data_IF_605286862255
#
_entry.id   IF_605286862255
#
_cell.length_a   1.000
_cell.length_b   1.000
_cell.length_c   1.000
_cell.angle_alpha   90.00
_cell.angle_beta   90.00
_cell.angle_gamma   90.00
#
_symmetry.space_group_name_H-M   'P 1'
#
loop_
_entity.id
_entity.type
_entity.pdbx_description
1 polymer ?
#
# COMPACT_ATOMS: atom_id res chain seq x y z
N UNK A 1 -26.02 -4.05 -35.45
CA UNK A 1 -24.70 -3.17 -34.83
C UNK A 1 -23.70 -3.30 -35.90
N UNK A 2 -22.90 -1.90 -35.70
CA UNK A 2 -22.32 -1.64 -36.84
C UNK A 2 -21.20 -2.49 -37.27
N UNK A 3 -20.82 -2.79 -38.58
CA UNK A 3 -19.22 -3.53 -38.73
C UNK A 3 -18.19 -3.21 -37.67
N UNK A 4 -17.81 -2.05 -37.44
CA UNK A 4 -16.78 -1.35 -36.53
C UNK A 4 -16.73 -2.00 -35.71
N UNK A 5 -18.08 -2.00 -34.53
CA UNK A 5 -17.82 -2.03 -33.12
C UNK A 5 -17.74 -3.45 -33.23
N UNK A 6 -17.94 -4.57 -34.21
CA UNK A 6 -17.83 -5.97 -33.91
C UNK A 6 -16.21 -6.27 -34.27
N UNK A 7 -15.38 -5.54 -35.67
CA UNK A 7 -14.20 -5.91 -35.58
C UNK A 7 -13.51 -5.25 -33.96
N UNK A 8 -13.77 -4.42 -33.37
CA UNK A 8 -13.09 -3.92 -32.34
C UNK A 8 -13.19 -5.18 -31.19
N UNK A 9 -14.43 -5.52 -30.84
CA UNK A 9 -14.77 -6.29 -29.74
C UNK A 9 -13.33 -8.03 -30.50
N UNK A 10 -13.96 -8.31 -31.93
CA UNK A 10 -13.43 -9.72 -31.47
C UNK A 10 -11.50 -9.59 -32.27
N UNK A 11 -10.98 -8.22 -32.24
CA UNK A 11 -9.52 -7.26 -32.00
C UNK A 11 -9.51 -7.72 -30.30
N UNK A 12 -10.24 -7.47 -29.42
CA UNK A 12 -9.90 -7.35 -28.17
C UNK A 12 -9.81 -8.95 -27.31
N UNK A 13 -10.32 -9.50 -28.20
CA UNK A 13 -11.30 -10.99 -27.75
C UNK A 13 -9.83 -11.48 -28.38
N UNK A 14 -9.46 -11.68 -29.10
CA UNK A 14 -8.21 -12.03 -30.31
C UNK A 14 -6.85 -11.45 -28.99
N UNK A 15 -6.51 -10.32 -28.59
CA UNK A 15 -5.65 -9.75 -28.02
C UNK A 15 -5.93 -10.24 -26.43
N UNK A 16 -6.92 -10.69 -26.12
CA UNK A 16 -6.99 -11.55 -24.71
C UNK A 16 -6.93 -12.85 -24.30
N UNK A 17 -6.90 -13.64 -25.67
CA UNK A 17 -6.84 -14.65 -25.50
C UNK A 17 -5.52 -15.12 -26.10
N UNK A 18 -4.77 -14.29 -27.07
CA UNK A 18 -3.32 -14.49 -26.68
C UNK A 18 -2.46 -14.22 -25.84
N UNK A 19 -3.01 -13.25 -25.10
CA UNK A 19 -2.21 -12.58 -23.84
C UNK A 19 -2.05 -14.08 -22.61
N UNK A 20 -3.62 -14.47 -22.39
CA UNK A 20 -3.65 -15.85 -21.95
C UNK A 20 -2.60 -17.26 -22.40
N UNK A 21 -2.38 -17.07 -23.57
CA UNK A 21 -1.27 -17.92 -24.48
C UNK A 21 0.39 -17.74 -23.98
N UNK A 22 0.57 -16.96 -23.31
CA UNK A 22 2.16 -15.81 -23.31
C UNK A 22 2.55 -17.00 -22.29
N UNK A 23 3.51 -17.99 -22.77
CA UNK A 23 5.08 -18.73 -22.15
C UNK A 23 5.75 -17.66 -21.55
N UNK A 24 6.49 -18.34 -20.06
CA UNK A 24 7.65 -18.11 -20.04
C UNK A 24 8.54 -17.52 -20.59
N UNK A 25 8.75 -18.59 -22.04
CA UNK A 25 10.00 -18.28 -22.36
C UNK A 25 9.99 -17.06 -23.57
N UNK A 26 8.59 -16.81 -23.60
CA UNK A 26 7.99 -15.82 -24.70
C UNK A 26 8.78 -14.34 -24.13
N UNK A 27 7.83 -14.03 -22.39
CA UNK A 27 7.93 -13.24 -21.63
C UNK A 27 9.25 -12.64 -21.10
N UNK A 28 10.38 -14.26 -21.26
CA UNK A 28 11.90 -13.53 -20.83
C UNK A 28 12.81 -13.25 -22.07
N UNK A 29 12.09 -13.67 -22.86
CA UNK A 29 12.28 -12.37 -24.48
C UNK A 29 12.65 -11.48 -24.56
N UNK A 30 10.87 -11.08 -23.99
CA UNK A 30 10.45 -9.85 -24.01
C UNK A 30 11.34 -9.01 -23.10
N UNK A 31 11.17 -9.25 -22.07
CA UNK A 31 12.38 -8.77 -20.67
C UNK A 31 13.72 -8.75 -20.71
N UNK A 32 14.23 -9.55 -21.97
CA UNK A 32 15.89 -9.76 -22.02
C UNK A 32 16.07 -8.38 -23.59
N UNK A 33 14.82 -7.98 -23.73
CA UNK A 33 14.92 -6.98 -25.18
C UNK A 33 14.65 -5.93 -24.26
N UNK A 34 14.23 -5.95 -23.22
CA UNK A 34 13.47 -4.53 -22.32
C UNK A 34 14.92 -4.10 -21.77
N UNK A 35 15.84 -4.70 -20.98
CA UNK A 35 17.10 -4.42 -20.51
C UNK A 35 17.79 -4.15 -21.27
N UNK A 36 18.08 -5.12 -22.56
CA UNK A 36 18.58 -4.37 -23.96
C UNK A 36 18.87 -2.64 -24.30
N UNK A 37 17.09 -2.23 -23.91
CA UNK A 37 16.67 -0.83 -24.48
C UNK A 37 16.54 0.06 -23.16
N UNK A 38 16.99 -0.48 -22.05
CA UNK A 38 16.54 0.39 -20.92
C UNK A 38 15.35 0.23 -20.19
N UNK A 39 14.72 -0.35 -20.66
CA UNK A 39 13.07 -0.47 -20.25
C UNK A 39 12.37 1.07 -20.44
N UNK A 40 12.09 0.96 -21.54
CA UNK A 40 11.35 2.48 -22.63
C UNK A 40 9.90 2.12 -21.63
N UNK A 41 9.23 3.03 -21.33
CA UNK A 41 8.01 3.37 -20.43
C UNK A 41 6.50 2.81 -20.96
N UNK A 42 6.87 2.83 -22.65
CA UNK A 42 5.71 2.52 -22.98
C UNK A 42 5.59 0.61 -23.51
N UNK A 43 6.48 0.44 -23.40
CA UNK A 43 7.06 -1.19 -23.28
C UNK A 43 7.00 -1.80 -22.63
N UNK A 44 7.98 -1.21 -21.38
CA UNK A 44 7.73 -1.58 -19.97
C UNK A 44 6.04 -1.99 -19.22
N UNK A 45 5.41 -0.60 -19.98
CA UNK A 45 3.82 -0.68 -19.48
C UNK A 45 2.95 -1.39 -19.92
N UNK A 46 3.53 -1.93 -20.99
CA UNK A 46 2.61 -2.99 -21.68
C UNK A 46 3.56 -4.66 -21.45
N UNK A 47 4.81 -4.87 -21.14
CA UNK A 47 4.91 -5.91 -20.29
C UNK A 47 4.76 -6.14 -19.18
N UNK A 48 4.57 -5.04 -18.41
CA UNK A 48 3.71 -5.58 -16.67
C UNK A 48 2.45 -5.69 -17.39
N UNK A 49 1.44 -5.16 -17.84
CA UNK A 49 0.59 -5.74 -18.60
C UNK A 49 0.07 -6.94 -19.02
N UNK A 50 0.94 -7.75 -19.98
CA UNK A 50 1.10 -8.81 -20.04
C UNK A 50 1.57 -9.87 -19.20
N UNK A 51 2.73 -9.22 -17.94
CA UNK A 51 2.87 -10.39 -16.40
C UNK A 51 1.78 -10.44 -15.78
N UNK A 52 0.76 -9.61 -15.84
CA UNK A 52 -0.34 -9.21 -14.85
C UNK A 52 -1.69 -10.56 -15.36
N UNK A 53 -1.76 -10.72 -17.27
CA UNK A 53 -2.47 -11.67 -17.70
C UNK A 53 -2.11 -13.16 -18.22
N UNK A 54 -0.60 -12.96 -18.16
CA UNK A 54 0.09 -14.50 -17.85
C UNK A 54 -0.45 -15.42 -17.07
N UNK A 55 -0.36 -16.84 -17.49
CA UNK A 55 -0.31 -17.98 -16.13
C UNK A 55 0.52 -17.67 -15.02
N UNK A 56 1.96 -17.17 -15.58
CA UNK A 56 3.27 -17.46 -15.54
C UNK A 56 3.51 -16.35 -13.70
N UNK A 57 2.71 -16.98 -12.98
CA UNK A 57 2.57 -15.84 -11.36
C UNK A 57 4.19 -15.52 -10.81
N UNK A 58 4.99 -17.40 -10.97
CA UNK A 58 6.31 -17.51 -10.17
C UNK A 58 7.18 -16.48 -10.75
N UNK A 59 7.07 -16.41 -12.23
CA UNK A 59 8.22 -15.76 -13.23
C UNK A 59 7.57 -14.00 -12.82
N UNK A 60 6.37 -13.54 -12.45
CA UNK A 60 6.17 -12.60 -12.33
C UNK A 60 6.86 -12.21 -10.88
N UNK A 61 6.38 -12.96 -10.21
CA UNK A 61 6.76 -12.81 -8.53
C UNK A 61 8.42 -12.36 -8.60
N UNK A 62 9.00 -13.12 -9.52
CA UNK A 62 11.10 -13.03 -9.55
C UNK A 62 11.28 -11.87 -10.15
N UNK A 63 10.50 -11.30 -10.85
CA UNK A 63 10.60 -10.10 -10.90
C UNK A 63 10.75 -8.86 -10.29
N UNK A 64 9.18 -9.16 -9.27
CA UNK A 64 9.29 -8.19 -8.58
C UNK A 64 10.15 -8.03 -7.62
N UNK A 65 11.06 -9.54 -6.43
CA UNK A 65 11.53 -9.76 -6.04
C UNK A 65 12.78 -8.99 -6.76
N UNK A 66 13.20 -9.36 -8.02
CA UNK A 66 14.61 -8.54 -8.61
C UNK A 66 14.64 -7.21 -8.50
N UNK A 67 13.41 -6.50 -8.85
CA UNK A 67 13.47 -4.72 -8.58
C UNK A 67 13.08 -4.70 -7.39
N UNK A 68 12.85 -4.78 -6.19
CA UNK A 68 13.35 -4.94 -4.87
C UNK A 68 14.70 -5.20 -4.59
N UNK A 69 15.13 -5.94 -4.60
CA UNK A 69 16.92 -6.19 -4.31
C UNK A 69 17.54 -4.97 -5.62
N UNK A 70 17.51 -4.65 -6.55
CA UNK A 70 18.13 -3.94 -7.29
C UNK A 70 17.74 -2.23 -6.46
N UNK A 71 16.27 -2.15 -6.81
CA UNK A 71 16.07 -0.62 -5.99
C UNK A 71 15.64 0.02 -7.69
N UNK A 72 15.22 -0.63 -8.86
CA UNK A 72 15.58 -0.03 -10.10
C UNK A 72 14.03 0.49 -9.98
N UNK A 73 13.43 0.44 -9.63
CA UNK A 73 11.70 1.27 -9.35
C UNK A 73 11.49 1.10 -10.74
N UNK A 74 11.07 -0.36 -11.62
CA UNK A 74 10.28 -0.58 -12.68
C UNK A 74 8.98 -1.13 -12.39
N UNK A 75 8.77 -1.52 -11.18
CA UNK A 75 7.51 -1.03 -11.09
C UNK A 75 6.69 -2.64 -11.32
N UNK A 76 7.58 -3.66 -11.19
CA UNK A 76 6.78 -5.31 -12.08
C UNK A 76 5.57 -5.45 -10.75
N UNK A 77 4.96 -5.13 -9.95
CA UNK A 77 3.76 -4.88 -9.15
C UNK A 77 2.60 -4.40 -9.54
N UNK A 78 2.76 -3.53 -11.05
CA UNK A 78 1.66 -3.01 -10.47
C UNK A 78 0.43 -3.35 -10.96
N UNK A 79 0.39 -4.94 -12.16
CA UNK A 79 -0.56 -5.63 -12.39
C UNK A 79 -0.77 -6.72 -11.31
N UNK A 80 -0.11 -6.75 -10.90
CA UNK A 80 -0.36 -8.03 -10.16
C UNK A 80 -1.22 -8.82 -9.41
N UNK A 81 -2.12 -7.97 -9.07
CA UNK A 81 -3.52 -7.82 -8.69
C UNK A 81 -4.76 -8.47 -9.49
N UNK A 82 -4.10 -8.66 -11.11
CA UNK A 82 -5.10 -9.53 -12.20
C UNK A 82 -4.94 -11.21 -11.90
N UNK A 83 -3.95 -11.21 -10.87
CA UNK A 83 -3.58 -13.00 -11.25
C UNK A 83 -4.79 -13.65 -10.37
N UNK A 84 -5.55 -12.53 -9.40
CA UNK A 84 -7.02 -13.08 -8.53
C UNK A 84 -6.56 -13.45 -7.56
N UNK A 85 -7.39 -14.73 -7.04
CA UNK A 85 -7.33 -15.72 -6.08
C UNK A 85 -5.70 -16.42 -5.88
N UNK A 86 -5.42 -16.85 -7.42
CA UNK A 86 -3.97 -17.79 -7.77
C UNK A 86 -2.86 -16.71 -6.83
N UNK A 87 -2.70 -16.04 -7.50
CA UNK A 87 -1.73 -14.80 -7.10
C UNK A 87 -2.04 -14.85 -5.51
N UNK A 88 -2.77 -14.37 -5.03
CA UNK A 88 -2.90 -14.17 -3.39
C UNK A 88 -2.38 -15.38 -2.66
N UNK A 89 -2.56 -16.52 -3.13
CA UNK A 89 -2.56 -18.30 -2.60
C UNK A 89 -0.92 -18.23 -2.92
N UNK A 90 -0.33 -18.03 -4.46
CA UNK A 90 1.30 -18.13 -4.27
C UNK A 90 2.15 -17.66 -3.06
N UNK A 91 1.70 -15.99 -3.21
CA UNK A 91 2.57 -14.99 -2.03
C UNK A 91 2.18 -15.75 -1.10
N UNK A 92 1.10 -16.04 -0.72
CA UNK A 92 0.95 -16.43 0.74
C UNK A 92 1.85 -17.85 1.16
N UNK A 93 1.78 -18.75 0.30
CA UNK A 93 2.71 -19.82 0.11
C UNK A 93 3.99 -19.37 0.20
N UNK A 94 4.51 -18.98 -0.40
CA UNK A 94 6.32 -18.06 -0.54
C UNK A 94 6.54 -17.61 0.33
N UNK A 95 5.05 -16.82 1.23
CA UNK A 95 5.39 -16.46 2.89
C UNK A 95 5.71 -16.83 4.10
N UNK A 96 4.70 -17.99 3.88
CA UNK A 96 5.29 -19.25 4.72
C UNK A 96 6.70 -19.97 4.15
N UNK A 97 6.84 -20.06 3.32
CA UNK A 97 8.34 -20.61 3.36
C UNK A 97 9.72 -19.63 3.18
N UNK A 98 9.65 -18.67 3.04
CA UNK A 98 10.08 -17.75 3.07
C UNK A 98 10.81 -17.38 4.79
N UNK A 99 12.30 -17.04 5.31
CA UNK A 99 12.75 -17.54 6.97
C UNK A 99 13.34 -15.81 7.01
N UNK A 100 13.54 -14.88 5.44
CA UNK A 100 14.28 -13.78 5.92
C UNK A 100 13.31 -12.86 6.50
N UNK A 101 13.35 -11.88 7.83
CA UNK A 101 11.98 -11.28 7.98
C UNK A 101 11.77 -10.27 7.10
N UNK A 102 12.81 -9.20 6.68
CA UNK A 102 12.90 -8.12 6.02
C UNK A 102 12.50 -8.66 4.40
N UNK A 103 12.50 -9.93 4.02
CA UNK A 103 11.87 -10.67 2.45
C UNK A 103 10.12 -10.77 3.20
N UNK A 104 9.50 -11.36 4.34
CA UNK A 104 8.70 -11.85 4.75
C UNK A 104 7.84 -10.68 5.07
N UNK A 105 8.54 -9.01 5.44
CA UNK A 105 8.12 -7.94 5.48
C UNK A 105 7.35 -7.33 4.43
N UNK A 106 8.34 -7.11 2.96
CA UNK A 106 7.95 -6.79 1.47
C UNK A 106 6.72 -7.52 1.14
N UNK A 107 6.55 -9.16 1.34
CA UNK A 107 6.03 -9.83 1.07
C UNK A 107 4.52 -9.71 1.55
N UNK A 108 4.39 -9.61 2.95
CA UNK A 108 3.00 -8.97 3.79
C UNK A 108 2.92 -7.68 3.24
N UNK A 109 4.03 -6.39 3.05
CA UNK A 109 3.16 -5.40 2.57
C UNK A 109 2.74 -5.54 0.98
N UNK A 110 3.29 -6.30 0.06
CA UNK A 110 3.02 -6.38 -1.14
C UNK A 110 1.70 -6.89 -1.10
N UNK A 111 1.09 -7.90 -0.12
CA UNK A 111 -0.07 -9.12 -0.37
C UNK A 111 -1.01 -7.85 0.41
N UNK A 112 -0.77 -6.89 1.66
CA UNK A 112 -1.48 -5.86 1.75
C UNK A 112 -1.95 -4.73 1.02
N UNK A 113 -1.06 -4.51 -0.13
CA UNK A 113 -1.21 -3.42 -0.83
C UNK A 113 -2.08 -3.81 -2.07
N UNK A 114 -1.83 -5.28 -2.52
CA UNK A 114 -2.93 -6.11 -3.74
C UNK A 114 -4.34 -6.36 -3.06
N UNK A 115 -4.57 -6.31 -1.88
CA UNK A 115 -5.85 -6.68 -1.09
C UNK A 115 -6.54 -5.72 -1.05
N UNK A 116 -5.84 -4.06 -0.94
CA UNK A 116 -6.40 -2.99 -0.69
C UNK A 116 -6.77 -2.67 -1.96
N UNK A 117 -6.41 -3.27 -3.63
CA UNK A 117 -7.04 -2.63 -5.07
C UNK A 117 -8.40 -3.73 -5.18
N UNK A 118 -8.37 -4.80 -4.43
CA UNK A 118 -9.15 -6.13 -4.61
C UNK A 118 -10.28 -6.36 -3.72
N UNK A 119 -10.71 -5.15 -2.63
CA UNK A 119 -11.82 -5.29 -1.90
C UNK A 119 -13.24 -5.78 -1.90
N UNK A 120 -13.80 -5.64 -3.09
CA UNK A 120 -14.69 -6.29 -4.05
C UNK A 120 -14.95 -7.55 -4.13
N UNK A 121 -13.95 -8.33 -4.45
CA UNK A 121 -13.78 -9.74 -4.31
C UNK A 121 -14.10 -10.47 -2.95
N UNK A 122 -14.69 -11.45 -3.10
CA UNK A 122 -14.92 -12.71 -2.60
C UNK A 122 -14.08 -13.32 -1.46
N UNK A 123 -13.13 -13.11 -2.19
CA UNK A 123 -11.79 -14.00 -1.40
C UNK A 123 -11.02 -12.73 -0.11
N UNK A 124 -11.47 -11.51 -0.47
CA UNK A 124 -10.62 -10.19 0.33
C UNK A 124 -10.83 -10.77 1.86
N UNK A 125 -11.74 -10.96 2.07
CA UNK A 125 -11.77 -11.41 3.68
C UNK A 125 -11.13 -12.64 4.31
N UNK A 126 -11.49 -13.43 3.48
CA UNK A 126 -10.16 -14.63 3.95
C UNK A 126 -9.26 -14.53 3.92
N UNK A 127 -8.42 -13.83 2.79
CA UNK A 127 -6.78 -13.90 2.81
C UNK A 127 -6.67 -12.60 3.71
N UNK A 128 -7.12 -11.31 4.04
CA UNK A 128 -6.48 -10.33 5.13
C UNK A 128 -6.78 -11.20 6.44
N UNK A 129 -7.76 -12.33 6.82
CA UNK A 129 -7.63 -13.24 8.18
C UNK A 129 -6.39 -14.32 7.99
N UNK A 130 -5.80 -13.93 7.07
CA UNK A 130 -4.22 -14.99 7.00
C UNK A 130 -3.30 -13.77 6.71
N UNK A 131 -3.01 -12.80 6.11
CA UNK A 131 -1.82 -11.82 6.35
C UNK A 131 -2.13 -11.09 7.69
N UNK A 132 -3.35 -10.54 8.65
CA UNK A 132 -2.89 -10.32 9.42
C UNK A 132 -2.14 -10.69 10.74
N UNK A 133 -2.24 -11.56 10.92
CA UNK A 133 -1.69 -12.77 12.06
C UNK A 133 -0.19 -12.86 11.74
N UNK A 134 0.75 -12.39 10.50
CA UNK A 134 1.72 -12.67 10.51
C UNK A 134 2.75 -11.24 9.83
N UNK A 135 1.42 -10.46 9.37
CA UNK A 135 1.99 -8.64 9.92
C UNK A 135 1.91 -8.52 11.32
N UNK A 136 0.62 -8.54 12.47
CA UNK A 136 1.07 -8.17 13.63
C UNK A 136 2.21 -8.64 14.04
N UNK A 137 2.94 -9.98 13.94
CA UNK A 137 3.77 -10.70 14.45
C UNK A 137 5.15 -10.32 14.04
N UNK A 138 5.64 -9.35 12.61
CA UNK A 138 6.63 -8.99 12.21
C UNK A 138 6.45 -7.41 12.44
N UNK A 139 5.64 -7.05 13.23
CA UNK A 139 5.56 -5.39 13.44
C UNK A 139 6.71 -4.93 14.58
N UNK A 140 6.99 -5.94 15.65
CA UNK A 140 7.84 -5.61 16.60
C UNK A 140 9.63 -5.55 15.88
N UNK A 141 9.39 -5.26 14.41
CA UNK A 141 11.01 -5.61 14.09
C UNK A 141 11.57 -4.22 14.51
N UNK A 142 13.36 -4.16 14.22
CA UNK A 142 14.17 -2.99 15.00
C UNK A 142 14.17 -2.41 13.91
N UNK A 143 14.21 -2.67 12.87
CA UNK A 143 14.33 -1.71 11.28
C UNK A 143 13.20 -0.45 11.20
N UNK A 144 13.26 0.46 11.51
CA UNK A 144 12.12 1.77 11.35
C UNK A 144 11.71 1.87 9.78
N UNK A 145 12.11 1.42 9.08
CA UNK A 145 11.96 1.00 7.46
C UNK A 145 10.78 0.13 7.63
N UNK A 146 10.94 -1.00 8.38
CA UNK A 146 9.80 -2.17 8.09
C UNK A 146 8.66 -2.04 8.76
N UNK A 147 9.20 -1.25 9.85
CA UNK A 147 7.89 -1.14 10.80
C UNK A 147 6.82 -0.22 10.20
N UNK A 148 7.63 0.96 9.36
CA UNK A 148 6.77 1.58 8.86
C UNK A 148 5.75 0.59 7.34
N UNK A 149 6.21 -0.10 6.78
CA UNK A 149 5.98 -0.79 5.99
C UNK A 149 4.63 -1.62 6.59
N UNK A 150 4.99 -2.15 7.60
CA UNK A 150 3.52 -3.09 8.05
C UNK A 150 2.54 -1.98 9.03
N UNK A 151 2.85 -0.19 9.35
CA UNK A 151 1.98 0.38 9.67
C UNK A 151 1.39 0.64 8.59
N UNK A 152 1.35 0.90 7.52
CA UNK A 152 0.80 1.30 6.36
C UNK A 152 0.30 0.15 5.85
N UNK A 153 0.66 -1.42 5.96
CA UNK A 153 -0.10 -2.57 5.81
C UNK A 153 -1.53 -2.34 6.47
N UNK A 154 -1.41 -2.10 7.57
CA UNK A 154 -2.06 -2.28 8.51
C UNK A 154 -3.55 -1.07 8.32
N UNK A 155 -3.09 -0.29 7.83
CA UNK A 155 -4.01 1.31 7.07
C UNK A 155 -4.71 0.70 6.26
N UNK A 156 -4.44 -0.53 5.46
CA UNK A 156 -5.06 -0.96 4.25
C UNK A 156 -6.00 -2.23 4.42
N UNK A 157 -5.42 -3.04 5.46
CA UNK A 157 -6.08 -4.44 5.42
C UNK A 157 -6.62 -4.57 7.28
N UNK A 158 -6.55 -3.65 7.76
CA UNK A 158 -6.54 -3.40 9.58
C UNK A 158 -7.94 -3.45 9.43
N UNK A 159 -8.44 -3.64 10.77
CA UNK A 159 -10.10 -3.60 11.30
C UNK A 159 -9.92 -2.55 12.62
N UNK A 160 -11.05 -2.64 13.47
CA UNK A 160 -11.12 -1.75 14.49
C UNK A 160 -10.21 -2.21 15.47
N UNK A 161 -9.79 -3.59 15.44
CA UNK A 161 -8.93 -3.92 16.24
C UNK A 161 -7.59 -4.11 16.25
N UNK A 162 -6.83 -3.09 15.23
CA UNK A 162 -6.01 -2.63 15.08
C UNK A 162 -5.79 -1.22 15.31
N UNK A 163 -6.76 -0.61 15.86
CA UNK A 163 -6.28 0.95 16.31
C UNK A 163 -5.65 1.28 17.40
N UNK A 164 -5.72 0.42 18.26
CA UNK A 164 -4.96 0.49 19.64
C UNK A 164 -3.72 0.08 19.19
N UNK A 165 -3.10 -0.87 18.69
CA UNK A 165 -1.72 -0.99 17.91
C UNK A 165 -0.95 0.13 17.25
N UNK A 166 -1.85 0.67 16.32
CA UNK A 166 -1.42 1.74 15.26
C UNK A 166 -1.71 3.23 16.61
N UNK A 167 -2.27 3.29 17.45
CA UNK A 167 -2.36 4.64 18.74
C UNK A 167 -1.14 4.07 19.31
N UNK A 168 -0.41 2.82 19.48
CA UNK A 168 0.74 2.93 20.53
C UNK A 168 1.78 3.32 19.47
N UNK A 169 2.05 2.97 18.29
CA UNK A 169 3.16 3.61 17.34
C UNK A 169 2.95 4.66 17.27
N UNK A 170 1.83 5.64 16.89
CA UNK A 170 1.61 7.13 16.99
C UNK A 170 2.28 8.30 17.96
N UNK A 171 2.08 7.04 19.36
CA UNK A 171 2.49 7.50 20.65
C UNK A 171 3.84 7.29 20.93
N UNK A 172 5.01 6.45 20.78
CA UNK A 172 5.45 5.95 21.14
C UNK A 172 6.92 5.61 20.20
N UNK A 173 6.15 4.99 18.86
CA UNK A 173 7.51 4.73 18.28
C UNK A 173 8.35 5.92 18.45
N UNK A 174 9.93 5.32 17.94
CA UNK A 174 11.06 6.13 17.95
C UNK A 174 11.42 7.06 17.03
N UNK A 175 10.49 5.63 15.89
CA UNK A 175 10.98 6.82 14.43
C UNK A 175 9.87 7.63 14.06
N UNK A 176 10.39 8.80 13.62
CA UNK A 176 9.50 10.09 13.58
C UNK A 176 7.97 10.15 12.18
N UNK A 177 8.78 8.92 11.12
CA UNK A 177 7.91 8.62 10.01
C UNK A 177 6.76 7.40 10.53
N UNK A 178 7.45 6.70 11.53
CA UNK A 178 6.18 5.95 11.99
C UNK A 178 5.30 5.86 12.58
N UNK A 179 5.84 7.07 13.39
CA UNK A 179 4.32 8.08 14.09
C UNK A 179 3.33 8.37 12.96
N UNK A 180 4.38 9.30 12.20
CA UNK A 180 3.86 9.96 11.16
C UNK A 180 2.49 8.86 9.84
N UNK A 181 3.02 7.75 9.70
CA UNK A 181 2.08 6.80 9.14
C UNK A 181 0.98 6.35 10.27
N UNK A 182 1.76 5.74 11.32
CA UNK A 182 0.66 5.56 11.88
C UNK A 182 -0.69 6.01 12.11
N UNK A 183 -0.64 7.42 12.10
CA UNK A 183 -1.94 8.87 12.25
C UNK A 183 -2.38 8.55 10.62
N UNK A 184 -1.66 8.21 9.34
CA UNK A 184 -2.10 8.52 8.21
C UNK A 184 -2.96 6.76 8.33
N UNK A 185 -2.00 5.83 8.50
CA UNK A 185 -3.39 4.16 9.06
C UNK A 185 -4.08 4.48 9.26
N UNK A 186 -4.40 5.14 10.89
CA UNK A 186 -5.96 5.29 11.66
C UNK A 186 -6.62 6.11 10.30
N UNK A 187 -6.56 6.91 9.89
CA UNK A 187 -7.75 7.78 8.73
C UNK A 187 -7.39 6.59 7.96
N UNK A 188 -7.12 6.00 7.34
CA UNK A 188 -6.92 4.89 6.08
C UNK A 188 -8.04 3.86 6.58
N UNK A 189 -7.73 3.31 7.78
CA UNK A 189 -9.25 2.33 8.30
C UNK A 189 -10.77 3.16 7.58
N UNK A 190 -10.54 4.40 7.35
CA UNK A 190 -12.20 4.90 7.57
C UNK A 190 -12.36 4.78 6.11
N UNK A 191 -11.45 4.44 5.21
CA UNK A 191 -11.75 4.41 3.68
C UNK A 191 -11.95 2.88 3.28
N UNK A 192 -11.66 1.81 4.43
CA UNK A 192 -11.75 0.64 4.45
C UNK A 192 -12.46 -0.49 4.69
N UNK A 193 -12.82 -0.04 5.95
CA UNK A 193 -13.43 -1.25 6.83
C UNK A 193 -14.32 -0.63 8.16
N UNK A 194 -13.43 0.88 8.51
CA UNK A 194 -14.44 1.00 9.58
C UNK A 194 -15.51 2.56 10.02
N UNK A 195 -16.44 2.21 10.09
CA UNK A 195 -17.04 3.58 9.95
C UNK A 195 -16.41 4.79 10.34
N UNK A 196 -16.32 6.02 10.00
CA UNK A 196 -15.89 7.21 10.21
C UNK A 196 -16.09 7.19 11.66
N UNK A 197 -17.74 7.27 12.18
CA UNK A 197 -17.78 8.15 13.30
C UNK A 197 -16.85 7.45 14.65
N UNK A 198 -16.95 6.32 14.05
CA UNK A 198 -16.30 5.05 15.31
C UNK A 198 -15.08 5.40 14.85
N UNK A 199 -14.49 5.44 13.95
CA UNK A 199 -12.77 5.48 14.12
C UNK A 199 -12.80 7.28 14.99
N UNK A 200 -13.70 7.85 14.30
CA UNK A 200 -13.00 9.62 15.19
C UNK A 200 -13.42 9.04 16.45
N UNK A 201 -14.59 8.76 17.12
CA UNK A 201 -14.39 8.56 18.59
C UNK A 201 -13.28 8.35 19.10
N UNK A 202 -12.62 6.66 18.60
CA UNK A 202 -12.10 6.26 19.48
C UNK A 202 -10.45 6.70 19.18
N UNK A 203 -10.05 7.51 17.88
CA UNK A 203 -8.64 8.26 17.60
C UNK A 203 -8.90 9.57 18.12
N UNK A 204 -9.47 10.45 18.69
CA UNK A 204 -9.66 11.72 18.74
C UNK A 204 -8.54 12.31 19.57
N UNK A 205 -8.71 10.99 21.16
CA UNK A 205 -7.92 11.28 22.71
C UNK A 205 -6.42 11.14 21.56
N UNK A 206 -5.90 9.78 20.87
CA UNK A 206 -4.76 9.48 20.19
C UNK A 206 -4.12 10.78 19.76
N UNK A 207 -5.08 11.21 18.51
CA UNK A 207 -4.47 12.98 17.91
C UNK A 207 -3.84 13.91 19.08
N UNK A 208 -5.41 14.30 20.07
CA UNK A 208 -4.56 15.12 20.63
C UNK A 208 -3.45 15.15 21.66
N UNK A 209 -3.16 13.77 21.71
CA UNK A 209 -1.85 13.96 22.87
C UNK A 209 -0.77 13.33 21.55
N UNK A 210 -0.81 12.84 20.33
CA UNK A 210 0.55 12.96 19.95
C UNK A 210 0.97 14.31 18.97
N UNK A 211 -0.05 15.09 18.67
CA UNK A 211 0.09 16.49 18.26
C UNK A 211 0.75 17.84 18.92
N UNK A 212 0.36 17.50 19.87
CA UNK A 212 0.97 18.51 20.96
C UNK A 212 2.44 18.13 21.05
N UNK A 213 2.95 16.75 20.92
CA UNK A 213 4.07 16.30 21.48
C UNK A 213 5.18 15.97 20.53
N UNK A 214 4.71 15.98 19.45
CA UNK A 214 5.46 15.72 18.00
C UNK A 214 6.85 17.00 17.52
N UNK A 215 7.82 16.48 17.76
CA UNK A 215 9.02 17.04 17.49
C UNK A 215 9.38 17.71 15.88
N UNK A 216 9.24 16.14 15.06
CA UNK A 216 9.63 16.47 13.74
C UNK A 216 8.43 17.16 12.94
N UNK A 217 8.81 18.40 12.50
CA UNK A 217 8.19 19.17 11.60
C UNK A 217 7.20 18.04 10.32
N UNK A 218 7.52 17.49 9.59
CA UNK A 218 7.18 16.87 8.82
C UNK A 218 6.62 15.61 9.25
N UNK A 219 6.69 14.75 10.45
CA UNK A 219 5.50 14.06 11.06
C UNK A 219 4.69 14.84 11.75
N UNK A 220 4.83 16.11 12.22
CA UNK A 220 3.49 16.79 12.74
C UNK A 220 2.50 17.44 11.82
N UNK A 221 3.01 17.70 10.18
CA UNK A 221 2.35 18.11 9.38
C UNK A 221 1.59 16.96 8.89
N UNK A 222 2.32 15.81 8.61
CA UNK A 222 1.44 14.18 8.19
C UNK A 222 0.47 13.86 9.14
N UNK A 223 1.02 14.27 10.52
CA UNK A 223 -0.53 13.71 11.34
C UNK A 223 -1.43 14.47 11.38
N UNK A 224 -0.82 16.17 11.31
CA UNK A 224 -2.30 17.15 11.37
C UNK A 224 -3.11 16.86 9.80
N UNK A 225 -2.30 16.76 8.78
CA UNK A 225 -3.14 16.28 7.54
C UNK A 225 -4.06 14.46 7.67
N UNK A 226 -3.64 13.85 8.39
CA UNK A 226 -4.79 12.74 8.59
C UNK A 226 -5.75 12.83 9.67
N UNK A 227 -5.32 14.01 10.31
CA UNK A 227 -6.23 14.26 11.75
C UNK A 227 -7.75 15.46 10.80
N UNK A 228 -7.05 16.01 10.01
CA UNK A 228 -8.08 16.65 9.14
C UNK A 228 -9.02 16.22 8.52
N UNK A 229 -7.80 15.36 7.43
CA UNK A 229 -9.37 14.09 6.42
C UNK A 229 -10.46 13.48 7.85
N UNK A 230 -10.17 13.05 8.74
CA UNK A 230 -10.79 12.02 9.31
C UNK A 230 -11.62 12.91 10.53
N UNK A 231 -10.99 14.19 10.54
CA UNK A 231 -12.11 14.95 11.56
C UNK A 231 -13.14 16.10 10.41
N UNK A 232 -12.93 15.85 9.60
CA UNK A 232 -13.75 16.82 8.38
C UNK A 232 -13.31 18.26 8.42
N UNK A 233 -11.64 18.66 8.68
CA UNK A 233 -11.66 19.95 8.78
C UNK A 233 -9.98 20.41 7.81
N UNK A 234 -9.82 21.58 7.65
CA UNK A 234 -8.91 21.86 6.90
C UNK A 234 -7.93 22.87 7.53
N UNK A 235 -6.84 22.46 7.84
CA UNK A 235 -5.85 23.28 9.02
C UNK A 235 -4.55 23.37 8.52
N UNK A 236 -4.82 22.54 7.31
CA UNK A 236 -3.24 22.29 6.47
C UNK A 236 -3.32 22.35 4.91
N UNK A 237 -2.90 23.07 3.89
CA UNK A 237 -2.77 22.79 2.75
C UNK A 237 -2.04 21.65 2.02
N UNK A 238 -2.36 20.66 1.57
CA UNK A 238 -1.16 19.64 1.24
C UNK A 238 0.06 20.78 0.85
N UNK A 239 0.30 21.54 -0.05
CA UNK A 239 1.23 22.30 -0.84
C UNK A 239 2.19 22.78 0.50
N UNK A 240 1.28 22.77 1.47
CA UNK A 240 2.68 23.32 2.56
C UNK A 240 3.05 22.36 3.85
N UNK A 241 2.50 21.24 3.22
CA UNK A 241 3.47 20.00 3.88
C UNK A 241 4.47 19.75 3.04
N UNK A 242 4.10 19.08 1.85
CA UNK A 242 5.27 19.33 0.34
C UNK A 242 6.09 20.12 0.43
N UNK A 243 6.23 21.33 0.78
CA UNK A 243 7.20 22.04 1.41
C UNK A 243 8.27 22.42 2.34
N UNK A 244 7.33 21.77 3.27
CA UNK A 244 7.51 21.74 4.96
C UNK A 244 7.58 23.57 5.06
N UNK A 245 6.91 24.02 5.56
CA UNK A 245 6.48 25.04 5.54
C UNK A 245 6.17 25.31 7.00
N UNK A 246 7.45 25.52 7.87
CA UNK A 246 6.84 25.66 9.02
C UNK A 246 5.91 26.24 9.78
N UNK A 247 5.85 28.04 9.81
CA UNK A 247 5.23 28.85 9.93
C UNK A 247 3.54 27.84 9.97
N UNK A 248 3.75 27.93 8.75
CA UNK A 248 1.73 27.11 8.18
C UNK A 248 1.57 25.81 9.22
N UNK A 249 2.84 25.29 9.20
CA UNK A 249 2.35 23.92 10.13
C UNK A 249 2.28 24.07 11.83
N UNK A 250 2.71 25.41 12.16
CA UNK A 250 3.01 25.67 13.86
C UNK A 250 1.38 26.50 14.15
N UNK A 251 0.92 27.03 13.11
CA UNK A 251 -0.77 27.53 12.95
C UNK A 251 -1.51 26.63 12.46
N UNK A 252 -1.14 25.66 11.76
CA UNK A 252 -2.36 24.30 11.54
C UNK A 252 -2.38 23.31 12.77
N UNK A 253 -1.01 22.96 13.56
CA UNK A 253 -1.22 22.53 14.91
C UNK A 253 -1.72 23.14 16.07
N UNK A 254 -1.80 24.63 15.83
CA UNK A 254 -2.70 25.15 17.23
C UNK A 254 -4.14 25.33 16.82
N UNK A 255 -4.70 25.14 15.88
CA UNK A 255 -5.60 24.97 15.27
C UNK A 255 -6.35 23.27 15.66
N UNK A 256 -5.87 22.43 15.27
CA UNK A 256 -5.63 21.24 15.48
C UNK A 256 -6.21 20.94 16.77
N UNK A 257 -5.04 21.56 17.41
CA UNK A 257 -4.87 21.38 19.15
C UNK A 257 -6.11 21.86 19.61
N UNK A 258 -6.99 22.78 19.14
CA UNK A 258 -7.73 23.85 19.90
C UNK A 258 -9.14 22.63 19.77
N UNK A 259 -9.27 21.99 18.31
CA UNK A 259 -10.44 21.14 17.82
C UNK A 259 -10.36 20.03 18.75
N UNK A 260 -9.18 19.11 18.96
CA UNK A 260 -8.98 18.25 19.43
C UNK A 260 -9.26 18.38 21.32
N UNK A 261 -9.45 19.26 21.84
CA UNK A 261 -9.26 19.77 22.94
C UNK A 261 -10.58 19.61 23.65
N UNK A 262 -11.45 19.72 22.61
CA UNK A 262 -12.94 20.74 22.47
C UNK A 262 -14.07 18.80 22.48
#
# INVERSE_FOLDING_TARGET
MSDSRKEGIDKLEKEQLGRKSLTKEALQGTYASLVEEDFPDSKRIHFIADLGRSPEIAFHFELICNDWEEGTDLNFEASFDQHGQEGIDYLLETLNQEEDESQRILIVYFLAKILSKVRHRDFYASSCKQVLPVLISLLPSSEASNRRKLIIALGWIGSISEIEILGQHLLTDQDALCRAWSASSLMQLSFHQVEKEVLMEKTKDLFREAIPEEKDFLACALMIEAAQVLFGKKWIPTSAVEKLEIEKIEKARKSAIRFLKK
#
